data_IF_664031729597
#
_entry.id   IF_664031729597
#
_cell.length_a   1.000
_cell.length_b   1.000
_cell.length_c   1.000
_cell.angle_alpha   90.00
_cell.angle_beta   90.00
_cell.angle_gamma   90.00
#
_symmetry.space_group_name_H-M   'P 1'
#
loop_
_entity.id
_entity.type
_entity.pdbx_description
1 polymer ?
#
# COMPACT_ATOMS: atom_id res chain seq x y z
N UNK A 1 -0.31 4.45 -25.67
CA UNK A 1 -1.05 5.69 -24.99
C UNK A 1 -1.38 4.86 -23.43
N UNK A 2 -1.30 5.90 -22.49
CA UNK A 2 -1.87 5.32 -20.88
C UNK A 2 -2.67 5.46 -20.73
N UNK A 3 -3.72 4.57 -20.47
CA UNK A 3 -5.45 4.10 -20.26
C UNK A 3 -5.28 3.62 -18.58
N UNK A 4 -5.82 4.35 -18.10
CA UNK A 4 -6.25 3.88 -16.41
C UNK A 4 -7.88 3.08 -16.53
N UNK A 5 -7.35 2.00 -16.08
CA UNK A 5 -8.27 1.14 -15.61
C UNK A 5 -8.95 1.49 -14.22
N UNK A 6 -9.77 1.89 -14.28
CA UNK A 6 -10.70 2.75 -13.00
C UNK A 6 -10.69 1.16 -11.78
N UNK A 7 -11.55 0.11 -12.40
CA UNK A 7 -11.68 -0.93 -11.86
C UNK A 7 -10.22 -1.62 -11.06
N UNK A 8 -9.44 -1.44 -12.15
CA UNK A 8 -8.01 -2.60 -12.00
C UNK A 8 -7.74 -1.95 -10.60
N UNK A 9 -7.35 -0.26 -10.84
CA UNK A 9 -6.47 0.33 -10.21
C UNK A 9 -7.02 0.75 -8.73
N UNK A 10 -8.62 0.88 -8.51
CA UNK A 10 -9.15 0.32 -7.39
C UNK A 10 -8.93 -1.16 -6.42
N UNK A 11 -8.68 -1.61 -7.50
CA UNK A 11 -8.42 -3.31 -7.04
C UNK A 11 -7.15 -3.32 -6.43
N UNK A 12 -6.12 -2.87 -7.04
CA UNK A 12 -5.06 -2.82 -6.29
C UNK A 12 -4.51 -1.79 -5.58
N UNK A 13 -4.92 -0.83 -4.97
CA UNK A 13 -5.09 0.22 -4.17
C UNK A 13 -5.84 -0.85 -2.47
N UNK A 14 -7.16 -1.43 -2.79
CA UNK A 14 -7.46 -2.26 -2.21
C UNK A 14 -6.97 -3.50 -1.75
N UNK A 15 -5.81 -3.87 -2.74
CA UNK A 15 -4.96 -5.47 -1.87
C UNK A 15 -4.23 -4.95 -1.23
N UNK A 16 -3.01 -3.68 -1.61
CA UNK A 16 -1.96 -2.51 -0.74
C UNK A 16 -2.54 -2.18 0.22
N UNK A 17 -4.06 -1.86 0.16
CA UNK A 17 -4.47 -1.42 1.83
C UNK A 17 -4.59 -2.85 2.74
N UNK A 18 -4.97 -3.77 2.40
CA UNK A 18 -4.94 -4.99 2.78
C UNK A 18 -4.19 -5.30 3.90
N UNK A 19 -2.79 -5.34 2.46
CA UNK A 19 -1.79 -5.57 3.39
C UNK A 19 -0.77 -5.24 4.46
N UNK A 20 -0.98 -3.32 4.47
CA UNK A 20 -1.18 -2.66 5.09
C UNK A 20 -2.03 -2.87 6.21
N UNK A 21 -3.32 -2.97 6.39
CA UNK A 21 -4.10 -3.24 7.33
C UNK A 21 -3.84 -4.31 8.17
N UNK A 22 -3.37 -5.56 7.89
CA UNK A 22 -2.56 -6.96 8.50
C UNK A 22 -1.23 -6.51 9.65
N UNK A 23 -0.56 -5.40 9.31
CA UNK A 23 0.87 -4.73 9.99
C UNK A 23 0.03 -3.86 11.34
N UNK A 24 -1.27 -3.35 11.56
CA UNK A 24 -1.75 -1.96 11.97
C UNK A 24 -2.25 -3.07 13.18
N UNK A 25 -2.79 -2.51 14.35
CA UNK A 25 -3.09 -2.59 16.03
C UNK A 25 -4.87 -2.76 15.06
N UNK A 26 -5.17 -3.24 16.15
CA UNK A 26 -7.23 -3.41 15.82
C UNK A 26 -7.47 -2.22 15.64
N UNK A 27 -8.38 -1.57 14.97
CA UNK A 27 -8.54 -0.38 14.75
C UNK A 27 -9.34 0.16 12.96
N UNK A 28 -9.77 1.02 13.06
CA UNK A 28 -9.94 1.50 12.31
C UNK A 28 -9.54 2.73 10.91
N UNK A 29 -8.63 2.79 10.07
CA UNK A 29 -7.92 3.85 9.37
C UNK A 29 -8.20 4.10 7.74
N UNK A 30 -8.13 5.49 7.75
CA UNK A 30 -8.05 5.59 6.69
C UNK A 30 -6.67 5.72 5.86
N UNK A 31 -6.53 6.11 4.43
CA UNK A 31 -4.96 5.70 3.83
C UNK A 31 -3.70 6.81 4.52
N UNK A 32 -3.94 7.74 4.80
CA UNK A 32 -3.42 8.96 5.02
C UNK A 32 -2.70 8.46 6.62
N UNK A 33 -3.31 7.96 7.04
CA UNK A 33 -2.80 7.31 8.67
C UNK A 33 -1.92 6.40 9.20
N UNK A 34 -1.55 5.48 7.80
CA UNK A 34 -0.81 4.59 7.50
C UNK A 34 0.82 4.80 6.74
N UNK A 35 1.38 4.45 7.44
CA UNK A 35 2.60 4.53 6.70
C UNK A 35 2.84 4.17 5.73
N UNK A 36 3.44 4.86 4.14
CA UNK A 36 2.79 4.63 2.84
C UNK A 36 4.10 3.11 2.85
N UNK A 37 5.22 3.04 3.28
CA UNK A 37 5.76 1.71 3.18
C UNK A 37 5.25 0.48 3.58
N UNK A 38 4.18 0.47 4.54
CA UNK A 38 3.05 -0.32 4.95
C UNK A 38 2.22 -1.35 3.30
N UNK A 39 2.64 -0.56 2.93
CA UNK A 39 1.32 -0.70 1.20
C UNK A 39 2.31 -1.66 0.33
N UNK A 40 3.71 -1.04 0.68
CA UNK A 40 4.54 -2.50 -0.48
C UNK A 40 4.98 -3.26 0.16
N UNK A 41 5.25 -4.15 -0.96
CA UNK A 41 5.93 -5.93 -0.36
C UNK A 41 7.20 -5.57 -0.28
N UNK A 42 7.92 -6.71 0.47
CA UNK A 42 9.07 -6.27 1.11
C UNK A 42 9.74 -6.01 2.25
N UNK A 43 11.09 -6.24 2.19
CA UNK A 43 11.74 -5.87 3.38
C UNK A 43 11.82 -4.57 2.99
N UNK A 44 12.33 -3.68 4.56
CA UNK A 44 11.92 -2.60 4.72
C UNK A 44 13.04 -1.62 4.35
N UNK A 45 14.22 -2.29 4.67
CA UNK A 45 15.66 -1.93 4.29
C UNK A 45 15.92 -2.02 2.72
N UNK A 46 15.33 -3.08 1.99
CA UNK A 46 15.77 -3.35 0.65
C UNK A 46 15.08 -2.19 -0.28
N UNK A 47 13.28 -1.70 0.43
CA UNK A 47 12.48 -0.73 -0.62
C UNK A 47 13.23 0.91 0.03
N UNK A 48 13.55 1.11 1.03
CA UNK A 48 14.12 2.46 1.40
C UNK A 48 15.61 2.35 0.32
N UNK A 49 16.18 1.73 0.78
CA UNK A 49 17.60 1.23 -0.76
C UNK A 49 17.20 1.77 -1.73
N UNK A 50 15.88 1.12 -2.40
CA UNK A 50 15.47 1.22 -3.99
C UNK A 50 14.54 2.41 -4.54
N UNK A 51 14.16 3.11 -2.99
CA UNK A 51 12.95 4.38 -3.46
C UNK A 51 13.46 5.52 -2.95
N UNK A 52 14.73 5.47 -1.97
CA UNK A 52 15.20 7.14 -1.00
C UNK A 52 16.50 6.89 -1.71
#
# INVERSE_FOLDING_TARGET
>A
EMKVNNPALTAQVMVASARAGFKQKPGCYTMIEIPLIDYLYGERDSLIKTLV
#
